data_IF_071474766484
#
_entry.id   IF_071474766484
#
_cell.length_a   1.000
_cell.length_b   1.000
_cell.length_c   1.000
_cell.angle_alpha   90.00
_cell.angle_beta   90.00
_cell.angle_gamma   90.00
#
_symmetry.space_group_name_H-M   'P 1'
#
loop_
_entity.id
_entity.type
_entity.pdbx_description
1 polymer ?
#
# COMPACT_ATOMS: atom_id res chain seq x y z
N UNK A 1 -17.22 -13.06 -19.65
CA UNK A 1 -15.43 -12.33 -19.82
C UNK A 1 -16.21 -11.80 -18.19
N UNK A 2 -15.36 -12.53 -17.54
CA UNK A 2 -14.98 -12.23 -15.77
C UNK A 2 -13.69 -11.14 -16.30
N UNK A 3 -13.95 -9.94 -16.57
CA UNK A 3 -13.14 -8.90 -16.09
C UNK A 3 -12.49 -8.84 -14.35
N UNK A 4 -12.43 -9.54 -14.07
CA UNK A 4 -11.98 -9.87 -12.60
C UNK A 4 -10.54 -8.93 -12.43
N UNK A 5 -10.91 -7.69 -11.62
CA UNK A 5 -10.14 -6.88 -11.23
C UNK A 5 -8.45 -7.94 -10.93
N UNK A 6 -7.11 -7.16 -11.33
CA UNK A 6 -5.99 -8.13 -11.32
C UNK A 6 -5.83 -8.05 -10.49
N UNK A 7 -5.89 -7.82 -9.20
CA UNK A 7 -5.84 -7.64 -7.91
C UNK A 7 -5.80 -9.10 -7.17
N UNK A 8 -6.98 -9.72 -8.05
CA UNK A 8 -7.93 -10.89 -7.36
C UNK A 8 -6.56 -11.84 -6.93
N UNK A 9 -5.68 -11.93 -8.34
CA UNK A 9 -4.45 -13.23 -7.77
C UNK A 9 -3.50 -12.57 -6.90
N UNK A 10 -3.58 -11.82 -6.28
CA UNK A 10 -2.56 -11.04 -5.42
C UNK A 10 -2.57 -11.70 -4.23
N UNK A 11 -1.53 -12.72 -3.71
CA UNK A 11 -1.08 -13.11 -2.49
C UNK A 11 -1.36 -12.14 -0.71
N UNK A 12 -2.52 -11.84 -0.06
CA UNK A 12 -3.01 -11.14 0.82
C UNK A 12 -2.09 -11.52 1.80
N UNK A 13 -1.19 -10.71 2.33
CA UNK A 13 -0.49 -11.28 3.61
C UNK A 13 -0.86 -10.21 4.93
N UNK A 14 -1.29 -10.35 6.16
CA UNK A 14 -1.07 -9.43 7.08
C UNK A 14 0.52 -9.20 7.73
N UNK A 15 0.59 -8.23 8.41
CA UNK A 15 1.71 -7.48 9.16
C UNK A 15 1.45 -6.82 9.63
N UNK A 16 1.63 -6.56 11.36
CA UNK A 16 2.05 -6.07 12.51
C UNK A 16 3.02 -4.98 12.67
N UNK A 17 2.51 -3.80 12.80
CA UNK A 17 3.07 -2.75 12.56
C UNK A 17 3.02 -1.69 13.84
N UNK A 18 4.46 -1.21 14.15
CA UNK A 18 4.18 -0.18 15.49
C UNK A 18 2.74 0.62 15.32
N UNK A 19 2.16 1.62 16.03
CA UNK A 19 0.90 2.47 16.19
C UNK A 19 1.64 3.49 15.35
N UNK A 20 2.45 4.26 15.37
CA UNK A 20 2.98 5.33 14.92
C UNK A 20 3.59 5.03 13.63
N UNK A 21 3.81 3.88 13.03
CA UNK A 21 4.06 3.39 11.70
C UNK A 21 2.66 3.53 10.68
N UNK A 22 1.11 2.80 11.52
CA UNK A 22 -0.17 2.98 11.29
C UNK A 22 -0.37 4.09 10.84
N UNK A 23 -0.28 4.69 11.84
CA UNK A 23 -0.49 6.69 11.28
C UNK A 23 -0.06 7.32 10.72
N UNK A 24 1.28 7.02 10.53
CA UNK A 24 1.79 7.19 8.86
C UNK A 24 1.45 7.12 7.76
N UNK A 25 0.82 5.67 7.42
CA UNK A 25 0.44 4.84 6.69
C UNK A 25 -1.38 6.26 6.45
N UNK A 26 -1.54 6.37 7.14
CA UNK A 26 -3.07 6.58 7.68
C UNK A 26 -3.39 8.18 6.74
N UNK A 27 -2.32 9.06 7.52
CA UNK A 27 -1.93 10.28 7.27
C UNK A 27 -1.92 10.27 4.97
N UNK A 28 -0.90 9.42 4.54
CA UNK A 28 -0.75 9.51 3.37
C UNK A 28 -1.86 8.79 2.55
N UNK A 29 -2.68 7.95 3.22
CA UNK A 29 -3.84 7.07 2.87
C UNK A 29 -5.20 8.36 2.56
N UNK A 30 -4.87 9.16 3.43
CA UNK A 30 -5.81 10.39 3.93
C UNK A 30 -5.33 11.79 3.08
N UNK A 31 -3.98 11.81 2.70
CA UNK A 31 -3.60 13.10 1.79
C UNK A 31 -3.52 12.45 0.17
N UNK A 32 -3.35 11.70 0.03
CA UNK A 32 -3.36 11.10 -1.47
C UNK A 32 -3.93 9.62 -1.96
N UNK A 33 -4.48 9.27 -1.28
CA UNK A 33 -5.57 7.98 -1.61
C UNK A 33 -6.77 7.94 -1.12
N UNK A 34 -7.36 8.71 -1.00
CA UNK A 34 -8.81 8.75 -0.65
C UNK A 34 -9.05 7.74 0.70
N UNK A 35 -8.41 7.93 1.80
CA UNK A 35 -8.42 6.75 2.61
C UNK A 35 -8.30 5.33 2.42
N UNK A 36 -7.67 5.16 1.49
CA UNK A 36 -7.10 3.70 0.53
C UNK A 36 -6.02 3.37 1.39
N UNK A 37 -5.53 2.69 2.43
CA UNK A 37 -4.22 2.46 3.15
C UNK A 37 -3.27 1.28 2.02
N UNK A 38 -4.49 0.86 1.10
CA UNK A 38 -3.49 -0.14 0.51
C UNK A 38 -2.95 0.36 -0.81
N UNK A 39 -3.40 1.84 -1.11
CA UNK A 39 -3.01 2.09 -2.24
C UNK A 39 -1.49 2.82 -1.19
N UNK A 40 -1.81 3.40 -0.35
CA UNK A 40 -0.89 4.39 0.23
C UNK A 40 0.39 3.42 0.62
N UNK A 41 0.11 2.51 0.83
CA UNK A 41 1.27 1.43 1.54
C UNK A 41 1.76 1.03 0.08
N UNK A 42 1.10 0.71 -1.47
CA UNK A 42 1.78 0.51 -2.47
C UNK A 42 2.47 1.20 -2.74
N UNK A 43 2.34 2.89 -2.80
CA UNK A 43 3.22 3.97 -3.25
C UNK A 43 4.75 4.00 -2.31
N UNK A 44 4.50 3.89 -0.96
CA UNK A 44 5.60 3.45 -0.41
C UNK A 44 6.40 2.34 -0.73
N UNK A 45 5.38 1.41 -1.09
CA UNK A 45 6.78 0.23 -1.47
C UNK A 45 7.56 0.06 -2.59
N UNK A 46 7.03 0.95 -3.91
CA UNK A 46 7.09 1.20 -5.19
C UNK A 46 8.39 2.59 -4.73
N UNK A 47 8.05 3.37 -4.40
CA UNK A 47 9.36 4.35 -3.86
C UNK A 47 10.28 4.02 -3.04
N UNK A 48 10.30 2.99 -2.00
CA UNK A 48 11.36 1.95 -1.69
C UNK A 48 12.00 1.37 -2.92
N UNK A 49 11.09 0.01 -3.49
CA UNK A 49 11.86 -0.44 -4.61
C UNK A 49 12.87 0.49 -5.37
N UNK A 50 12.42 1.59 -6.16
CA UNK A 50 13.17 2.38 -6.87
C UNK A 50 14.29 2.91 -6.42
N UNK A 51 14.50 3.20 -4.81
CA UNK A 51 15.48 3.49 -4.52
C UNK A 51 16.35 2.22 -4.17
N UNK A 52 16.14 0.70 -3.83
CA UNK A 52 17.05 -0.42 -4.14
C UNK A 52 17.39 -0.94 -5.46
N UNK A 53 17.30 -0.34 -6.38
CA UNK A 53 17.68 -0.39 -7.89
C UNK A 53 19.11 0.47 -8.28
N UNK A 54 19.11 1.14 -7.49
CA UNK A 54 20.64 2.06 -7.53
C UNK A 54 21.48 1.93 -7.16
#
# INVERSE_FOLDING_TARGET
MDEGDGLAEMETVTVELEEGTLDAVDDIAFADHRENRAAAIRTLLDEWLKTRDE
#
